data_IF_680304296250
#
_entry.id   IF_680304296250
#
_cell.length_a   1.000
_cell.length_b   1.000
_cell.length_c   1.000
_cell.angle_alpha   90.00
_cell.angle_beta   90.00
_cell.angle_gamma   90.00
#
_symmetry.space_group_name_H-M   'P 1'
#
loop_
_entity.id
_entity.type
_entity.pdbx_description
1 polymer ?
#
# COMPACT_ATOMS: atom_id res chain seq x y z
N UNK A 1 19.28 -14.47 -17.06
CA UNK A 1 19.91 -13.31 -18.33
C UNK A 1 18.43 -12.33 -18.54
N UNK A 2 17.53 -13.11 -18.32
CA UNK A 2 16.05 -11.82 -19.02
C UNK A 2 15.85 -11.04 -17.60
N UNK A 3 16.17 -10.81 -16.74
CA UNK A 3 15.99 -10.45 -15.87
C UNK A 3 16.83 -8.90 -15.05
N UNK A 4 16.62 -8.01 -15.42
CA UNK A 4 17.53 -6.56 -15.02
C UNK A 4 17.93 -6.69 -13.87
N UNK A 5 18.73 -5.78 -13.30
CA UNK A 5 19.54 -6.16 -11.80
C UNK A 5 18.64 -5.58 -10.99
N UNK A 6 17.48 -4.91 -10.71
CA UNK A 6 16.57 -4.92 -10.14
C UNK A 6 15.17 -5.44 -10.31
N UNK A 7 15.18 -6.46 -11.27
CA UNK A 7 14.50 -7.51 -11.47
C UNK A 7 13.59 -8.12 -10.66
N UNK A 8 12.58 -8.84 -10.94
CA UNK A 8 12.31 -10.13 -9.44
C UNK A 8 11.22 -11.01 -10.71
N UNK A 9 11.57 -12.47 -10.47
CA UNK A 9 10.39 -13.16 -10.62
C UNK A 9 9.19 -13.81 -9.64
N UNK A 10 8.54 -13.81 -10.01
CA UNK A 10 7.67 -14.66 -8.92
C UNK A 10 7.20 -15.96 -9.48
N UNK A 11 6.86 -17.34 -8.93
CA UNK A 11 6.62 -18.28 -8.99
C UNK A 11 5.36 -18.72 -8.10
N UNK A 12 3.85 -18.97 -8.70
CA UNK A 12 2.75 -19.78 -8.34
C UNK A 12 2.94 -20.93 -8.17
N UNK A 13 2.96 -21.82 -7.01
CA UNK A 13 2.79 -22.83 -6.86
C UNK A 13 2.17 -22.96 -5.57
N UNK A 14 1.30 -24.84 -6.18
CA UNK A 14 0.85 -25.46 -4.92
C UNK A 14 2.01 -26.03 -3.76
N UNK A 15 0.50 -26.36 -2.63
CA UNK A 15 1.91 -26.49 -1.36
C UNK A 15 2.65 -28.08 -2.20
N UNK A 16 1.86 -29.15 -2.66
CA UNK A 16 2.58 -30.49 -3.24
C UNK A 16 4.09 -29.93 -3.83
N UNK A 17 4.19 -29.34 -4.43
CA UNK A 17 5.62 -29.10 -4.77
C UNK A 17 6.21 -27.54 -4.41
N UNK A 18 5.88 -26.82 -3.79
CA UNK A 18 6.26 -25.83 -3.40
C UNK A 18 7.99 -25.75 -2.77
N UNK A 19 8.43 -26.77 -2.24
CA UNK A 19 9.74 -27.13 -1.38
C UNK A 19 10.59 -27.37 -2.69
N UNK A 20 9.94 -28.35 -3.95
CA UNK A 20 11.08 -28.56 -5.10
C UNK A 20 10.94 -27.38 -6.28
N UNK A 21 10.09 -26.38 -6.24
CA UNK A 21 10.33 -25.16 -6.64
C UNK A 21 11.11 -24.19 -6.24
N UNK A 22 10.81 -24.14 -4.74
CA UNK A 22 12.29 -23.30 -3.90
C UNK A 22 13.70 -23.93 -4.02
N UNK A 23 13.65 -24.97 -4.41
CA UNK A 23 15.17 -25.70 -4.17
C UNK A 23 15.68 -25.66 -5.85
N UNK A 24 15.00 -25.40 -7.09
CA UNK A 24 15.47 -25.19 -8.11
C UNK A 24 15.84 -23.51 -8.10
N UNK A 25 14.76 -22.61 -7.84
CA UNK A 25 15.12 -21.19 -7.56
C UNK A 25 16.71 -21.09 -6.82
N UNK A 26 16.67 -21.58 -5.55
CA UNK A 26 17.44 -21.43 -5.02
C UNK A 26 18.92 -22.09 -5.82
N UNK A 27 19.46 -22.74 -5.91
CA UNK A 27 19.95 -23.32 -7.23
C UNK A 27 20.67 -22.11 -8.23
N UNK A 28 19.05 -21.40 -8.84
CA UNK A 28 19.10 -21.15 -10.19
C UNK A 28 19.44 -19.34 -9.71
N UNK A 29 19.24 -18.92 -8.72
CA UNK A 29 19.12 -17.32 -8.12
C UNK A 29 20.17 -17.06 -7.25
N UNK A 30 20.44 -18.04 -6.31
CA UNK A 30 20.70 -17.88 -4.91
C UNK A 30 20.16 -18.04 -3.84
N UNK A 31 20.38 -18.39 -2.81
CA UNK A 31 19.41 -18.60 -1.64
C UNK A 31 19.26 -17.01 -1.52
N UNK A 32 20.81 -15.76 -1.03
CA UNK A 32 20.65 -14.79 -0.72
C UNK A 32 19.62 -13.91 -1.57
N UNK A 33 19.25 -14.50 -2.86
CA UNK A 33 18.32 -13.26 -3.14
C UNK A 33 16.81 -14.06 -3.57
N UNK A 34 16.62 -14.61 -2.35
CA UNK A 34 15.52 -15.28 -2.23
C UNK A 34 14.87 -14.00 -1.08
N UNK A 35 13.84 -13.35 -1.81
CA UNK A 35 12.98 -12.14 -0.97
C UNK A 35 12.20 -12.78 0.09
N UNK A 36 10.71 -13.48 -0.36
CA UNK A 36 9.85 -13.85 0.46
C UNK A 36 8.41 -15.47 -0.33
N UNK A 37 8.37 -15.98 0.93
CA UNK A 37 7.23 -16.91 0.52
C UNK A 37 6.21 -16.18 0.78
N UNK A 38 5.22 -15.92 -0.26
CA UNK A 38 3.82 -15.78 0.20
C UNK A 38 2.67 -16.82 0.22
N UNK A 39 1.61 -16.48 1.15
CA UNK A 39 0.47 -17.39 1.36
C UNK A 39 -0.54 -17.07 1.11
N UNK A 40 -0.82 -17.57 -0.03
CA UNK A 40 -1.93 -16.88 -0.37
C UNK A 40 -3.46 -17.78 0.01
N UNK A 41 -4.21 -17.29 0.33
CA UNK A 41 -5.93 -18.44 0.14
C UNK A 41 -6.47 -18.92 -0.75
N UNK A 42 -6.62 -19.91 -1.11
CA UNK A 42 -7.29 -20.64 -2.32
C UNK A 42 -8.68 -20.76 -1.79
N UNK A 43 -8.94 -21.66 -0.88
CA UNK A 43 -10.48 -22.12 -0.48
C UNK A 43 -10.52 -21.81 1.15
N UNK A 44 -11.77 -21.65 1.65
CA UNK A 44 -11.92 -21.71 2.79
C UNK A 44 -12.02 -23.77 3.53
N UNK A 45 -12.15 -24.56 2.96
CA UNK A 45 -12.29 -25.68 3.10
C UNK A 45 -12.10 -26.53 1.72
N UNK A 46 -11.21 -27.40 1.96
CA UNK A 46 -11.32 -28.72 1.44
C UNK A 46 -11.78 -29.94 1.73
N UNK A 47 -12.67 -30.95 1.39
CA UNK A 47 -13.10 -32.13 2.19
C UNK A 47 -12.17 -32.76 1.90
N UNK A 48 -11.29 -33.01 2.57
CA UNK A 48 -10.15 -34.50 2.51
C UNK A 48 -10.36 -35.13 3.69
N UNK A 49 -9.78 -36.31 3.25
CA UNK A 49 -9.18 -37.38 4.90
C UNK A 49 -8.11 -36.81 5.86
N UNK A 50 -7.47 -36.25 5.59
CA UNK A 50 -6.28 -35.77 6.75
C UNK A 50 -6.35 -34.04 6.26
N UNK A 51 -5.67 -33.57 6.13
CA UNK A 51 -5.72 -32.06 5.96
C UNK A 51 -5.32 -31.45 4.97
N UNK A 52 -6.70 -30.33 4.40
CA UNK A 52 -6.87 -29.67 3.56
C UNK A 52 -6.13 -28.61 2.91
N UNK A 53 -5.55 -28.61 1.28
CA UNK A 53 -4.59 -27.92 1.37
C UNK A 53 -5.42 -26.42 0.64
N UNK A 54 -5.88 -25.47 1.48
CA UNK A 54 -6.06 -24.44 1.35
C UNK A 54 -5.69 -23.31 0.89
N UNK A 55 -4.42 -23.64 0.61
CA UNK A 55 -3.55 -22.32 0.14
C UNK A 55 -2.73 -22.77 -0.91
N UNK A 56 -1.96 -21.75 -1.89
CA UNK A 56 -1.07 -21.47 -2.54
C UNK A 56 -0.07 -21.40 -2.03
N UNK A 57 0.87 -20.84 -2.80
CA UNK A 57 2.56 -20.09 -2.47
C UNK A 57 2.80 -19.30 -3.55
N UNK A 58 3.01 -17.96 -3.71
CA UNK A 58 4.12 -17.75 -4.21
C UNK A 58 5.56 -17.34 -3.74
N UNK A 59 5.99 -17.76 -4.38
CA UNK A 59 8.04 -17.32 -4.26
C UNK A 59 8.59 -16.17 -4.98
N UNK A 60 8.90 -15.50 -4.61
CA UNK A 60 9.44 -14.00 -4.76
C UNK A 60 11.35 -14.04 -4.71
N UNK A 61 11.68 -14.06 -5.44
CA UNK A 61 13.19 -13.63 -5.45
C UNK A 61 13.37 -12.61 -6.31
N UNK A 62 14.66 -11.75 -6.29
CA UNK A 62 15.33 -10.70 -6.87
C UNK A 62 16.45 -11.46 -8.09
N UNK A 63 16.42 -10.50 -9.19
CA UNK A 63 18.06 -11.06 -9.60
C UNK A 63 19.19 -10.72 -8.63
N UNK A 64 18.81 -9.37 -7.78
CA UNK A 64 19.80 -8.92 -6.80
C UNK A 64 18.99 -8.93 -5.80
N UNK A 65 18.74 -9.70 -4.83
CA UNK A 65 17.77 -8.84 -3.93
C UNK A 65 17.85 -7.28 -3.01
N UNK A 66 18.94 -7.32 -2.98
CA UNK A 66 19.41 -5.52 -2.79
C UNK A 66 18.94 -4.60 -3.86
N UNK A 67 19.22 -4.56 -4.70
CA UNK A 67 18.59 -4.18 -5.68
C UNK A 67 17.26 -4.22 -6.42
N UNK A 68 16.64 -5.15 -5.43
CA UNK A 68 15.55 -5.32 -6.12
C UNK A 68 14.27 -3.77 -6.09
N UNK A 69 13.65 -3.71 -6.92
CA UNK A 69 11.89 -3.00 -6.91
C UNK A 69 11.45 -3.64 -5.76
N UNK A 70 11.22 -2.64 -4.16
CA UNK A 70 9.82 -3.63 -3.56
C UNK A 70 9.13 -1.79 -3.23
N UNK A 71 7.81 -1.87 -3.28
CA UNK A 71 7.09 -1.18 -2.99
C UNK A 71 6.08 -1.48 -1.51
N UNK A 72 5.97 -0.44 -1.06
CA UNK A 72 4.98 -1.30 0.22
C UNK A 72 3.68 -0.90 -0.58
N UNK A 73 2.49 -1.95 -0.26
CA UNK A 73 0.90 -2.32 -0.50
C UNK A 73 0.64 -2.06 1.30
N UNK A 74 -0.33 -1.47 0.85
CA UNK A 74 -1.33 -1.16 2.38
C UNK A 74 -2.73 -2.12 2.03
N UNK A 75 -3.17 -2.42 2.94
CA UNK A 75 -4.96 -3.17 2.69
C UNK A 75 -5.29 -2.42 3.88
N UNK A 76 -6.64 -2.39 3.95
CA UNK A 76 -7.01 -2.03 5.67
C UNK A 76 -7.07 -2.70 6.59
N UNK A 77 -6.80 -2.33 8.02
CA UNK A 77 -6.75 -3.43 8.77
C UNK A 77 -7.56 -4.27 8.41
N UNK A 78 -6.86 -5.17 9.13
CA UNK A 78 -7.53 -6.81 9.91
C UNK A 78 -8.37 -6.85 10.69
N UNK A 79 -9.23 -6.91 11.12
CA UNK A 79 -10.21 -7.34 12.36
C UNK A 79 -9.23 -7.72 13.72
N UNK A 80 -8.12 -8.40 13.32
CA UNK A 80 -7.19 -8.65 14.56
C UNK A 80 -6.50 -7.47 15.01
N UNK A 81 -6.35 -6.40 13.93
CA UNK A 81 -5.33 -5.47 13.86
C UNK A 81 -6.04 -4.44 14.68
N UNK A 82 -7.49 -4.07 14.52
CA UNK A 82 -8.56 -3.38 14.94
C UNK A 82 -8.65 -3.18 16.48
N UNK A 83 -8.53 -4.89 16.70
CA UNK A 83 -9.12 -5.55 18.02
C UNK A 83 -7.77 -4.86 19.20
N UNK A 84 -6.47 -4.48 18.44
CA UNK A 84 -5.53 -3.42 19.37
C UNK A 84 -5.80 -2.30 19.71
N UNK A 85 -6.91 -1.61 19.13
CA UNK A 85 -7.80 -0.28 19.46
C UNK A 85 -8.83 -0.64 20.42
N UNK A 86 -8.96 -0.77 21.84
CA UNK A 86 -9.49 -1.56 22.81
C UNK A 86 -10.26 -0.48 23.31
N UNK A 87 -10.09 0.78 23.59
CA UNK A 87 -10.13 2.11 23.86
C UNK A 87 -11.12 2.79 23.22
N UNK A 88 -12.01 3.13 24.20
CA UNK A 88 -12.88 4.40 23.57
C UNK A 88 -12.87 5.90 23.98
N UNK A 89 -12.40 6.99 23.08
CA UNK A 89 -12.37 8.34 23.60
C UNK A 89 -13.46 8.88 23.51
N UNK A 90 -13.79 10.35 24.56
CA UNK A 90 -14.78 10.84 24.68
C UNK A 90 -15.78 11.35 23.02
N UNK A 91 -14.84 11.53 21.74
CA UNK A 91 -15.47 11.75 20.72
C UNK A 91 -15.76 10.85 19.87
N UNK A 92 -15.52 9.24 20.66
CA UNK A 92 -16.28 8.00 19.65
C UNK A 92 -14.97 7.25 19.07
N UNK A 93 -13.98 7.74 18.83
CA UNK A 93 -12.96 7.49 18.34
C UNK A 93 -12.40 6.50 18.91
N UNK A 94 -11.32 5.48 18.70
CA UNK A 94 -10.67 4.06 18.86
C UNK A 94 -9.65 4.79 19.13
N UNK A 95 -8.86 4.35 20.11
CA UNK A 95 -7.16 4.49 20.55
C UNK A 95 -7.09 3.28 21.22
N UNK A 96 -5.97 3.27 20.80
CA UNK A 96 -4.56 2.35 21.70
C UNK A 96 -2.73 3.14 22.63
N UNK A 97 -2.52 2.54 23.08
CA UNK A 97 -1.47 2.79 24.27
C UNK A 97 -0.36 2.65 23.67
N UNK A 98 0.51 3.83 23.54
CA UNK A 98 1.52 3.46 22.80
C UNK A 98 3.00 4.21 24.06
N UNK A 99 4.23 3.69 23.45
CA UNK A 99 5.16 4.09 24.66
C UNK A 99 5.97 5.49 23.74
N UNK A 100 5.71 6.33 25.13
CA UNK A 100 6.19 8.01 24.64
C UNK A 100 7.28 7.67 24.77
N UNK A 101 8.30 6.18 25.98
CA UNK A 101 9.48 6.58 26.25
C UNK A 101 10.39 5.69 25.51
N UNK A 102 11.48 5.47 25.42
CA UNK A 102 12.54 4.74 24.93
C UNK A 102 13.72 4.11 25.85
N UNK A 103 13.94 2.80 25.36
CA UNK A 103 14.88 1.77 26.29
C UNK A 103 16.30 2.78 26.50
N UNK A 104 16.79 3.06 25.10
CA UNK A 104 18.03 3.98 25.03
C UNK A 104 18.41 4.41 26.09
N UNK A 105 19.64 4.26 26.67
CA UNK A 105 20.13 5.41 27.79
C UNK A 105 20.27 6.52 27.25
N UNK A 106 19.99 7.56 28.27
CA UNK A 106 19.91 9.10 28.02
C UNK A 106 21.41 9.66 27.57
N UNK A 107 21.24 10.16 26.92
CA UNK A 107 22.48 10.92 26.06
C UNK A 107 22.23 12.28 27.00
N UNK A 108 23.39 13.41 26.39
CA UNK A 108 23.56 14.64 26.90
C UNK A 108 21.95 15.17 25.29
N UNK A 109 21.70 16.26 26.02
CA UNK A 109 20.55 16.89 25.45
C UNK A 109 19.32 15.86 25.50
N UNK A 110 18.92 14.73 25.91
CA UNK A 110 18.00 13.88 25.90
C UNK A 110 16.69 14.60 27.42
N UNK A 111 15.46 14.43 27.27
CA UNK A 111 14.73 14.57 28.28
C UNK A 111 14.41 13.70 29.05
N UNK A 112 14.81 14.33 30.43
CA UNK A 112 14.75 13.09 31.42
C UNK A 112 13.76 13.24 32.36
N UNK A 113 13.02 14.64 32.08
CA UNK A 113 11.56 14.78 33.15
C UNK A 113 10.89 15.67 32.36
N UNK A 114 9.43 15.84 32.35
CA UNK A 114 8.71 16.74 31.65
C UNK A 114 7.36 16.62 32.66
N UNK A 115 7.26 18.22 32.86
CA UNK A 115 6.29 18.59 33.95
C UNK A 115 4.58 18.79 33.00
N UNK A 116 3.64 18.06 33.35
CA UNK A 116 2.14 18.48 32.55
C UNK A 116 1.56 18.78 33.40
N UNK A 117 0.39 19.13 33.30
CA UNK A 117 -0.57 19.38 34.17
C UNK A 117 -0.76 19.91 35.71
N UNK A 118 1.15 20.05 35.92
CA UNK A 118 1.11 20.32 37.45
C UNK A 118 1.77 18.65 37.97
N UNK A 119 2.02 17.90 37.19
CA UNK A 119 2.48 16.44 37.15
C UNK A 119 3.84 16.66 36.49
N UNK A 120 4.97 15.77 37.43
CA UNK A 120 6.13 15.25 36.53
C UNK A 120 6.02 13.92 35.91
N UNK A 121 6.42 13.56 35.56
CA UNK A 121 6.75 12.41 34.44
C UNK A 121 8.09 11.75 34.18
N UNK A 122 8.42 10.79 34.68
CA UNK A 122 10.10 10.30 34.28
C UNK A 122 9.82 9.18 33.29
N UNK A 123 11.05 8.83 32.13
CA UNK A 123 11.09 7.91 31.25
C UNK A 123 11.84 6.85 31.94
N UNK A 124 11.90 6.80 33.48
CA UNK A 124 12.83 5.44 34.11
C UNK A 124 14.07 5.42 33.58
N UNK A 125 14.69 4.25 33.33
CA UNK A 125 16.21 4.24 33.00
C UNK A 125 16.27 4.78 31.93
N UNK A 126 15.27 5.19 30.81
CA UNK A 126 15.24 5.75 29.58
C UNK A 126 15.12 6.69 29.02
N UNK A 127 14.79 7.43 27.93
CA UNK A 127 14.56 9.07 27.64
C UNK A 127 13.23 8.99 27.00
N UNK A 128 12.70 10.22 27.15
CA UNK A 128 11.45 10.56 26.01
C UNK A 128 11.67 10.12 24.63
N UNK A 129 10.66 9.65 23.67
CA UNK A 129 11.09 10.02 22.12
C UNK A 129 11.49 10.82 21.47
N UNK A 130 11.17 12.22 21.95
CA UNK A 130 11.32 13.55 21.81
C UNK A 130 11.64 14.33 22.74
N UNK A 131 12.09 15.57 22.09
CA UNK A 131 12.81 16.88 22.71
C UNK A 131 11.42 17.67 23.62
N UNK A 132 11.73 18.19 24.55
CA UNK A 132 10.67 18.71 25.52
C UNK A 132 9.56 19.72 24.74
N UNK A 133 10.09 20.31 23.57
CA UNK A 133 9.16 21.29 22.89
C UNK A 133 8.17 20.34 21.53
N UNK A 134 9.01 18.91 21.89
CA UNK A 134 7.58 17.74 20.94
C UNK A 134 6.70 17.32 21.95
N UNK A 135 7.09 17.29 23.45
CA UNK A 135 6.59 16.56 24.10
C UNK A 135 5.30 17.70 24.75
N UNK A 136 5.51 19.02 24.54
CA UNK A 136 4.61 20.44 24.59
C UNK A 136 3.51 20.14 23.80
N UNK A 137 3.83 20.16 22.35
CA UNK A 137 2.69 19.90 21.04
C UNK A 137 1.87 18.57 21.59
N UNK A 138 2.39 17.38 21.70
CA UNK A 138 1.59 16.39 22.04
C UNK A 138 0.81 16.42 22.92
N UNK A 139 1.01 17.33 24.19
CA UNK A 139 -0.15 17.82 25.14
C UNK A 139 -1.08 18.20 24.63
N UNK A 140 -0.41 19.77 23.96
CA UNK A 140 -1.56 20.41 23.28
C UNK A 140 -2.11 20.11 21.92
N UNK A 141 -2.04 18.80 21.86
CA UNK A 141 -2.55 18.18 20.53
C UNK A 141 -3.52 17.10 21.21
N UNK A 142 -3.65 17.14 22.67
CA UNK A 142 -4.68 16.08 23.48
C UNK A 142 -3.80 14.31 22.90
N UNK A 143 -2.50 13.92 23.14
CA UNK A 143 -2.36 12.94 22.39
C UNK A 143 -1.68 12.08 23.41
N UNK A 144 -1.89 12.98 24.79
CA UNK A 144 -0.96 12.08 26.16
C UNK A 144 -2.26 11.56 26.64
N UNK A 145 -1.96 10.57 27.56
CA UNK A 145 -2.33 9.56 28.77
C UNK A 145 -1.54 9.49 29.47
N UNK A 146 -2.15 9.51 31.06
CA UNK A 146 -1.68 9.38 32.12
C UNK A 146 -2.90 7.84 33.08
N UNK A 147 -1.45 7.07 32.82
CA UNK A 147 -2.35 6.06 33.62
C UNK A 147 -2.47 5.82 34.79
N UNK A 148 -3.16 4.74 35.74
CA UNK A 148 -3.54 5.10 36.73
C UNK A 148 -2.00 5.25 38.17
N UNK A 149 -1.07 4.18 37.44
CA UNK A 149 0.81 4.41 37.74
C UNK A 149 1.47 5.54 37.74
N UNK A 150 0.75 6.73 37.24
CA UNK A 150 0.97 7.69 36.46
C UNK A 150 1.98 7.70 35.83
N UNK A 151 2.18 6.78 34.38
CA UNK A 151 3.11 6.37 33.44
C UNK A 151 1.90 7.59 32.46
N UNK A 152 3.24 8.36 31.92
CA UNK A 152 2.98 8.84 30.40
C UNK A 152 2.96 8.18 29.30
N UNK A 153 1.72 8.05 28.48
CA UNK A 153 1.76 7.27 27.35
C UNK A 153 1.06 8.12 26.22
N UNK A 154 1.94 7.95 25.18
CA UNK A 154 1.11 8.48 23.81
C UNK A 154 -0.40 7.66 23.52
N UNK A 155 -1.32 8.18 23.10
CA UNK A 155 -2.63 7.74 22.51
C UNK A 155 -2.43 7.91 21.29
N UNK A 156 -2.39 6.82 20.22
CA UNK A 156 -2.46 6.67 19.22
C UNK A 156 -4.04 6.44 18.75
N UNK A 157 -4.51 7.03 17.90
CA UNK A 157 -6.02 7.28 17.51
C UNK A 157 -6.00 5.57 16.33
N UNK A 158 -6.76 5.13 16.13
CA UNK A 158 -7.24 4.43 14.79
C UNK A 158 -7.11 5.12 13.79
N UNK A 159 -7.36 6.54 13.29
CA UNK A 159 -7.52 7.30 12.42
C UNK A 159 -6.41 8.01 12.27
N UNK A 160 -5.42 7.53 12.59
CA UNK A 160 -3.72 8.42 12.38
C UNK A 160 -3.40 7.40 11.38
N UNK A 161 -3.51 6.33 11.06
CA UNK A 161 -3.38 5.71 10.24
C UNK A 161 -4.39 4.24 9.56
N UNK A 162 -5.30 4.21 9.12
CA UNK A 162 -6.20 3.47 8.59
C UNK A 162 -6.20 1.75 8.01
N UNK A 163 -4.78 2.52 7.82
CA UNK A 163 -4.26 1.18 6.96
C UNK A 163 -2.86 0.06 7.49
N UNK A 164 -2.70 -0.78 6.99
CA UNK A 164 -1.58 -1.91 7.45
C UNK A 164 -0.88 -1.71 6.64
N UNK A 165 0.18 -2.56 5.91
CA UNK A 165 1.52 -2.59 5.12
C UNK A 165 1.29 -4.23 5.07
N UNK A 166 1.14 -4.51 3.95
CA UNK A 166 0.44 -6.06 3.65
C UNK A 166 2.20 -7.14 3.94
N UNK A 167 1.56 -7.92 4.64
CA UNK A 167 2.94 -9.08 4.64
C UNK A 167 2.70 -10.00 3.35
N UNK A 168 3.15 -11.17 4.18
CA UNK A 168 3.42 -12.26 3.35
C UNK A 168 2.16 -13.43 3.40
N UNK A 169 1.52 -12.76 3.86
CA UNK A 169 -0.14 -13.69 4.45
C UNK A 169 -1.34 -13.01 3.08
N UNK A 170 -1.37 -13.59 2.37
CA UNK A 170 -2.79 -13.04 1.24
C UNK A 170 -3.90 -13.63 1.92
N UNK A 171 -4.62 -13.40 2.85
CA UNK A 171 -5.92 -14.39 3.14
C UNK A 171 -7.41 -13.27 2.70
N UNK A 172 -6.95 -11.89 2.39
CA UNK A 172 -7.98 -10.96 1.94
C UNK A 172 -7.95 -11.05 0.24
N UNK A 173 -7.78 -11.63 -0.52
CA UNK A 173 -7.84 -12.40 -1.36
C UNK A 173 -8.18 -13.59 -1.73
N UNK A 174 -9.25 -13.89 -2.78
CA UNK A 174 -9.56 -15.59 -3.13
C UNK A 174 -8.47 -15.81 -4.26
N UNK A 175 -7.92 -16.96 -4.12
CA UNK A 175 -6.86 -17.58 -5.19
C UNK A 175 -8.42 -18.49 -6.40
N UNK A 176 -9.58 -18.44 -5.86
CA UNK A 176 -10.58 -18.90 -6.26
C UNK A 176 -10.97 -18.01 -7.57
N UNK A 177 -11.07 -18.23 -9.00
CA UNK A 177 -11.12 -17.23 -9.79
C UNK A 177 -13.09 -17.43 -10.51
N UNK A 178 -13.57 -16.89 -9.58
CA UNK A 178 -14.83 -17.17 -9.94
C UNK A 178 -16.18 -15.23 -9.92
N UNK A 179 -15.57 -14.69 -9.78
CA UNK A 179 -16.06 -13.45 -9.95
C UNK A 179 -16.74 -12.78 -10.92
N UNK A 180 -17.64 -11.71 -11.40
CA UNK A 180 -17.79 -11.68 -12.42
C UNK A 180 -16.68 -10.36 -13.02
N UNK A 181 -16.12 -9.86 -12.27
CA UNK A 181 -14.78 -8.85 -12.85
C UNK A 181 -13.77 -9.94 -13.04
N UNK A 182 -13.49 -11.02 -13.21
CA UNK A 182 -12.37 -12.30 -13.06
C UNK A 182 -13.04 -13.93 -13.87
N UNK A 183 -14.02 -13.90 -14.27
CA UNK A 183 -14.35 -14.99 -14.88
C UNK A 183 -13.67 -16.12 -15.48
N UNK A 184 -14.02 -17.19 -14.81
CA UNK A 184 -13.06 -18.76 -15.20
C UNK A 184 -13.18 -18.99 -16.47
N UNK A 185 -12.39 -18.29 -17.47
CA UNK A 185 -12.32 -19.26 -18.57
C UNK A 185 -11.18 -20.41 -19.41
N UNK A 186 -10.66 -20.06 -18.31
CA UNK A 186 -9.80 -21.54 -18.27
C UNK A 186 -9.24 -22.58 -17.33
N UNK A 187 -9.13 -23.39 -17.76
CA UNK A 187 -8.92 -24.79 -16.94
C UNK A 187 -7.76 -24.01 -15.52
N UNK A 188 -6.92 -23.97 -15.36
CA UNK A 188 -5.43 -23.42 -14.44
C UNK A 188 -5.90 -22.09 -14.92
N UNK A 189 -6.13 -21.31 -13.93
CA UNK A 189 -6.23 -19.43 -14.27
C UNK A 189 -6.01 -18.56 -12.49
N UNK A 190 -4.59 -18.16 -12.67
CA UNK A 190 -4.29 -17.59 -11.66
C UNK A 190 -5.20 -16.35 -11.36
N UNK A 191 -5.99 -15.77 -10.40
CA UNK A 191 -6.49 -14.49 -9.99
C UNK A 191 -5.96 -13.18 -10.25
N UNK A 192 -6.46 -12.69 -11.24
CA UNK A 192 -5.74 -11.22 -11.67
C UNK A 192 -5.01 -10.58 -10.36
N UNK A 193 -5.67 -10.49 -9.10
CA UNK A 193 -5.42 -9.98 -7.79
C UNK A 193 -4.17 -10.32 -7.34
N UNK A 194 -3.90 -11.37 -7.66
CA UNK A 194 -2.39 -12.25 -7.33
C UNK A 194 -1.29 -11.73 -8.16
N UNK A 195 -1.93 -11.54 -9.40
CA UNK A 195 -0.59 -10.94 -10.65
C UNK A 195 -0.75 -9.55 -10.11
N UNK A 196 -2.01 -8.64 -9.85
CA UNK A 196 -1.41 -7.29 -9.82
C UNK A 196 -1.16 -6.97 -8.24
N UNK A 197 -0.90 -7.84 -7.46
CA UNK A 197 -0.25 -7.40 -6.35
C UNK A 197 1.10 -7.90 -6.59
N UNK A 198 2.03 -8.75 -7.27
CA UNK A 198 3.13 -9.61 -7.73
C UNK A 198 3.65 -7.92 -8.56
N UNK A 199 2.84 -7.57 -9.41
CA UNK A 199 3.10 -6.42 -10.16
C UNK A 199 3.29 -4.97 -9.70
N UNK A 200 2.13 -4.75 -8.83
CA UNK A 200 2.64 -3.39 -8.43
C UNK A 200 3.36 -3.70 -6.69
N UNK A 201 4.07 -4.55 -6.28
CA UNK A 201 5.18 -4.41 -5.34
C UNK A 201 6.66 -4.73 -6.41
N UNK A 202 6.80 -5.14 -7.25
CA UNK A 202 7.69 -4.94 -8.24
C UNK A 202 7.94 -4.57 -9.34
N UNK A 203 7.16 -3.39 -9.81
CA UNK A 203 7.50 -2.76 -11.28
C UNK A 203 7.09 -1.33 -11.12
N UNK A 204 7.52 -0.91 -12.05
CA UNK A 204 7.15 0.54 -12.52
C UNK A 204 6.35 0.59 -13.74
N UNK A 205 5.09 1.58 -13.39
CA UNK A 205 4.56 2.02 -15.14
C UNK A 205 5.18 2.06 -15.69
N UNK A 206 5.50 1.71 -17.31
CA UNK A 206 6.22 1.37 -18.72
C UNK A 206 7.20 0.09 -18.20
N UNK A 207 7.44 -0.65 -17.22
CA UNK A 207 8.45 -1.52 -16.91
C UNK A 207 7.76 -3.09 -17.84
N UNK A 208 8.60 -3.70 -17.75
CA UNK A 208 8.77 -4.91 -19.03
C UNK A 208 8.44 -6.26 -17.83
N UNK A 209 7.07 -7.06 -18.05
CA UNK A 209 6.43 -8.08 -17.91
C UNK A 209 6.97 -9.55 -18.79
N UNK A 210 7.46 -10.47 -18.28
CA UNK A 210 7.43 -11.61 -18.99
C UNK A 210 6.69 -12.35 -18.24
N UNK A 211 5.93 -13.44 -19.31
CA UNK A 211 5.19 -14.90 -18.58
C UNK A 211 5.48 -16.01 -19.55
N UNK A 212 6.40 -16.31 -19.18
CA UNK A 212 6.47 -17.93 -20.62
C UNK A 212 5.82 -18.98 -20.41
N UNK A 213 3.99 -18.56 -19.32
CA UNK A 213 3.21 -19.74 -19.11
C UNK A 213 1.95 -18.95 -18.70
N UNK A 214 1.51 -18.15 -20.69
CA UNK A 214 0.85 -16.99 -20.14
C UNK A 214 -0.89 -17.85 -20.20
N UNK A 215 -1.18 -19.27 -20.33
CA UNK A 215 -2.37 -19.75 -20.11
C UNK A 215 -3.33 -18.65 -20.35
N UNK A 216 -4.33 -18.34 -19.70
CA UNK A 216 -5.30 -17.24 -20.20
C UNK A 216 -5.20 -16.07 -20.58
N UNK A 217 -3.69 -15.94 -20.30
CA UNK A 217 -3.44 -14.60 -20.42
C UNK A 217 -3.64 -13.32 -19.61
N UNK A 218 -3.66 -13.47 -18.08
CA UNK A 218 -4.45 -12.99 -16.58
C UNK A 218 -2.92 -12.22 -16.44
N UNK A 219 -1.86 -12.18 -16.92
CA UNK A 219 -0.46 -11.38 -16.49
C UNK A 219 -0.59 -10.66 -17.33
N UNK A 220 -0.56 -10.75 -19.12
CA UNK A 220 -0.96 -9.46 -19.99
C UNK A 220 -1.88 -8.63 -19.75
N UNK A 221 -3.12 -9.12 -19.04
CA UNK A 221 -4.27 -7.99 -19.04
C UNK A 221 -3.92 -7.27 -18.17
N UNK A 222 -3.25 -8.15 -16.50
CA UNK A 222 -3.13 -7.07 -15.79
C UNK A 222 -2.00 -5.81 -15.86
N UNK A 223 -1.03 -6.48 -16.97
CA UNK A 223 0.15 -5.89 -17.11
C UNK A 223 -0.50 -4.43 -18.06
N UNK A 224 -1.64 -4.78 -18.75
CA UNK A 224 -2.36 -3.94 -19.17
C UNK A 224 -2.98 -2.83 -18.70
N UNK A 225 -3.77 -3.32 -17.85
CA UNK A 225 -4.06 -2.35 -16.75
C UNK A 225 -3.42 -1.94 -16.85
N UNK A 226 -2.24 -1.74 -15.55
CA UNK A 226 -1.42 -1.31 -14.86
C UNK A 226 -0.36 -0.36 -15.41
N UNK A 227 -0.42 -0.67 -17.34
CA UNK A 227 0.23 0.31 -18.13
C UNK A 227 2.12 0.07 -17.99
N UNK A 228 1.72 -1.18 -17.49
CA UNK A 228 3.09 -2.08 -18.17
C UNK A 228 3.25 -2.64 -19.56
N UNK A 229 4.31 -2.91 -19.94
CA UNK A 229 4.77 -3.22 -21.28
C UNK A 229 4.64 -5.25 -20.94
N UNK A 230 4.56 -5.53 -22.02
CA UNK A 230 4.31 -7.44 -21.43
C UNK A 230 4.44 -8.64 -22.85
N UNK A 231 4.91 -9.48 -22.26
CA UNK A 231 5.13 -10.27 -23.44
C UNK A 231 4.95 -11.69 -22.30
N UNK A 232 3.81 -12.75 -23.54
CA UNK A 232 3.56 -13.59 -22.84
C UNK A 232 3.63 -14.68 -23.96
N UNK A 233 3.89 -16.19 -23.60
CA UNK A 233 4.96 -17.00 -24.50
C UNK A 233 3.56 -18.26 -23.80
N UNK A 234 3.18 -19.70 -24.57
CA UNK A 234 2.75 -20.39 -24.28
C UNK A 234 2.70 -21.23 -25.90
N UNK A 235 2.79 -22.79 -25.12
CA UNK A 235 3.00 -23.79 -26.44
C UNK A 235 1.24 -23.86 -26.53
N UNK A 236 -0.07 -23.70 -25.96
CA UNK A 236 -0.73 -23.96 -26.54
C UNK A 236 -1.75 -23.03 -27.09
N UNK A 237 -1.83 -23.36 -28.13
CA UNK A 237 -2.23 -22.29 -29.14
C UNK A 237 -3.91 -22.08 -28.37
N UNK A 238 -4.69 -23.02 -28.09
CA UNK A 238 -5.88 -22.60 -27.78
C UNK A 238 -5.82 -21.88 -26.39
N UNK A 239 -4.72 -21.68 -25.59
CA UNK A 239 -4.07 -20.93 -24.37
C UNK A 239 -4.07 -19.34 -24.86
N UNK A 240 -3.12 -19.21 -26.40
CA UNK A 240 -2.81 -17.97 -26.92
C UNK A 240 -3.99 -17.43 -27.62
N UNK A 241 -4.83 -18.38 -28.13
CA UNK A 241 -6.59 -17.70 -28.60
C UNK A 241 -7.38 -17.05 -27.23
N UNK A 242 -7.62 -17.89 -26.56
CA UNK A 242 -8.00 -17.37 -25.41
C UNK A 242 -7.61 -15.85 -24.79
N UNK A 243 -6.78 -15.95 -24.65
CA UNK A 243 -6.07 -14.79 -24.20
C UNK A 243 -5.41 -13.34 -25.30
N UNK A 244 -5.58 -13.35 -26.14
CA UNK A 244 -5.55 -12.84 -27.51
C UNK A 244 -7.62 -12.32 -27.28
N UNK A 245 -8.05 -13.14 -27.34
CA UNK A 245 -9.74 -12.38 -26.95
C UNK A 245 -10.10 -11.50 -25.69
N UNK A 246 -9.19 -12.14 -24.66
CA UNK A 246 -9.23 -11.33 -23.89
C UNK A 246 -8.96 -9.93 -23.47
N UNK A 247 -7.92 -9.88 -24.30
CA UNK A 247 -7.15 -8.65 -24.19
C UNK A 247 -7.47 -7.61 -24.85
N UNK A 248 -7.87 -8.36 -26.66
CA UNK A 248 -8.67 -7.21 -27.12
C UNK A 248 -9.92 -6.81 -26.97
N UNK A 249 -10.87 -8.04 -26.21
CA UNK A 249 -12.21 -7.61 -25.17
C UNK A 249 -12.06 -6.44 -24.40
N UNK A 250 -11.13 -6.25 -23.38
CA UNK A 250 -10.97 -6.07 -22.34
C UNK A 250 -10.97 -4.25 -22.59
N UNK A 251 -11.78 -3.88 -21.45
CA UNK A 251 -12.30 -2.67 -21.17
C UNK A 251 -11.23 -2.41 -19.89
N UNK A 252 -10.24 -1.38 -19.83
CA UNK A 252 -9.62 -1.14 -18.49
C UNK A 252 -9.83 0.43 -18.36
N UNK A 253 -9.90 1.08 -16.86
CA UNK A 253 -9.64 2.15 -16.56
C UNK A 253 -9.07 2.46 -17.04
N UNK A 254 -9.43 4.51 -17.22
CA UNK A 254 -8.31 5.34 -17.89
C UNK A 254 -7.85 5.80 -16.63
N UNK A 255 -6.67 5.31 -16.10
CA UNK A 255 -6.17 6.20 -14.95
C UNK A 255 -5.23 7.58 -15.09
N UNK A 256 -5.44 8.43 -14.91
CA UNK A 256 -4.69 9.82 -14.91
C UNK A 256 -3.35 9.49 -14.76
N UNK A 257 -2.48 10.12 -15.84
CA UNK A 257 -0.68 9.90 -15.47
C UNK A 257 -0.40 11.41 -14.95
N UNK A 258 0.52 10.77 -14.43
CA UNK A 258 1.20 11.91 -13.48
C UNK A 258 1.55 12.87 -14.69
N UNK A 259 1.74 12.83 -15.92
CA UNK A 259 2.30 13.28 -17.32
C UNK A 259 1.53 13.66 -17.92
N UNK A 260 0.00 14.17 -17.70
CA UNK A 260 -1.34 14.38 -18.43
C UNK A 260 -1.72 16.11 -18.10
N UNK A 261 -2.52 16.57 -18.55
CA UNK A 261 -2.77 18.44 -17.92
C UNK A 261 -3.73 17.63 -17.01
N UNK A 262 -4.44 16.53 -16.91
CA UNK A 262 -5.84 16.09 -16.26
C UNK A 262 -4.95 15.88 -14.74
N UNK A 263 -4.18 14.89 -14.93
CA UNK A 263 -3.12 14.04 -14.08
C UNK A 263 -2.54 15.52 -13.07
N UNK A 264 -2.24 16.61 -13.85
CA UNK A 264 -1.16 17.80 -13.10
C UNK A 264 -2.56 18.36 -12.31
N UNK A 265 -3.65 18.48 -12.70
CA UNK A 265 -4.54 19.18 -12.14
C UNK A 265 -5.12 18.75 -11.04
N UNK A 266 -5.11 17.24 -11.13
CA UNK A 266 -5.58 16.07 -9.85
C UNK A 266 -4.86 16.02 -9.09
N UNK A 267 -3.28 16.19 -9.40
CA UNK A 267 -2.15 15.89 -8.49
C UNK A 267 -2.13 17.75 -7.56
N UNK A 268 -2.59 18.56 -8.00
CA UNK A 268 -2.68 19.98 -7.58
C UNK A 268 -4.25 20.12 -6.01
N UNK A 269 -4.76 19.23 -6.68
CA UNK A 269 -6.18 19.28 -6.01
C UNK A 269 -5.75 18.33 -4.79
N UNK A 270 -5.10 17.20 -4.96
CA UNK A 270 -4.81 16.36 -4.05
C UNK A 270 -3.56 16.74 -3.10
N UNK A 271 -2.87 17.85 -3.52
CA UNK A 271 -1.84 18.18 -2.56
C UNK A 271 -2.37 19.42 -2.31
N UNK A 272 -3.12 19.74 -2.57
CA UNK A 272 -3.40 21.49 -2.16
C UNK A 272 -2.80 22.65 -2.74
N UNK A 273 -1.46 21.99 -3.74
CA UNK A 273 -0.97 23.11 -4.65
C UNK A 273 -1.06 23.77 -5.61
N UNK A 274 -0.64 24.77 -6.30
CA UNK A 274 -0.76 25.18 -7.53
C UNK A 274 -0.80 24.29 -8.73
N UNK A 275 -1.85 23.80 -9.36
CA UNK A 275 -1.17 22.66 -10.44
C UNK A 275 0.18 23.12 -11.27
N UNK A 276 0.96 22.28 -11.46
CA UNK A 276 2.11 22.00 -12.33
C UNK A 276 1.48 22.74 -14.02
N UNK A 277 1.86 23.67 -14.51
CA UNK A 277 2.04 24.64 -15.55
C UNK A 277 3.13 23.42 -16.59
N UNK A 278 3.79 22.61 -16.58
CA UNK A 278 5.12 22.17 -17.17
C UNK A 278 4.17 21.37 -18.21
N UNK A 279 4.73 21.64 -19.19
CA UNK A 279 4.19 20.75 -20.91
C UNK A 279 4.34 19.18 -20.34
N UNK A 280 3.27 17.99 -21.26
CA UNK A 280 2.95 17.15 -20.98
C UNK A 280 3.00 15.82 -22.14
N UNK A 281 3.28 14.79 -21.72
CA UNK A 281 4.02 14.31 -23.06
C UNK A 281 3.07 12.65 -23.04
N UNK A 282 2.49 12.38 -22.01
CA UNK A 282 1.50 11.23 -21.73
C UNK A 282 2.71 9.99 -21.66
N UNK A 283 3.60 10.28 -21.31
CA UNK A 283 5.05 9.36 -20.74
C UNK A 283 3.98 8.82 -20.06
N UNK A 284 3.29 7.15 -19.63
CA UNK A 284 3.41 6.27 -18.73
C UNK A 284 4.18 6.20 -17.26
N UNK A 285 5.90 6.36 -17.75
CA UNK A 285 6.81 6.39 -17.08
C UNK A 285 6.86 7.20 -15.78
N UNK A 286 6.31 8.48 -16.04
CA UNK A 286 5.71 9.33 -14.79
C UNK A 286 4.72 8.63 -13.60
N UNK A 287 4.11 7.15 -13.94
CA UNK A 287 3.31 7.00 -13.05
C UNK A 287 2.13 7.65 -13.56
N UNK A 288 1.08 7.35 -12.43
CA UNK A 288 -0.24 7.51 -12.30
C UNK A 288 -0.34 8.54 -10.64
N UNK A 289 -1.63 9.22 -10.98
CA UNK A 289 -1.93 10.12 -9.96
C UNK A 289 -2.46 9.16 -9.21
N UNK A 290 -1.78 8.84 -7.74
CA UNK A 290 -2.58 7.94 -6.53
C UNK A 290 -3.19 8.32 -5.67
N UNK A 291 -3.87 7.90 -4.81
CA UNK A 291 -4.80 8.44 -3.55
C UNK A 291 -3.61 8.62 -2.30
N UNK A 292 -3.71 9.13 -1.84
CA UNK A 292 -2.58 9.19 -0.65
C UNK A 292 -2.68 9.10 0.39
N UNK A 293 -2.51 8.90 1.47
CA UNK A 293 -3.36 8.92 2.68
C UNK A 293 -2.38 9.24 4.18
N UNK A 294 -3.08 10.61 5.01
CA UNK A 294 -1.43 10.78 6.16
C UNK A 294 -1.35 9.49 6.94
N UNK A 295 -0.25 9.50 7.18
CA UNK A 295 0.07 8.70 8.01
C UNK A 295 0.92 9.77 10.11
N UNK A 296 -0.44 9.70 10.38
CA UNK A 296 0.17 10.74 11.35
C UNK A 296 1.09 9.67 12.28
N UNK A 297 2.29 10.25 13.05
CA UNK A 297 3.14 9.14 13.45
C UNK A 297 3.54 10.48 14.82
N UNK A 298 3.97 9.50 16.05
CA UNK A 298 4.41 10.64 17.45
C UNK A 298 5.39 11.99 16.48
N UNK A 299 6.09 11.68 15.95
CA UNK A 299 7.33 12.42 15.40
C UNK A 299 6.79 13.44 14.31
N UNK A 300 5.81 13.06 13.66
CA UNK A 300 4.66 14.34 12.75
C UNK A 300 4.44 15.54 13.48
N UNK A 301 4.03 14.69 14.44
CA UNK A 301 2.96 15.60 15.72
C UNK A 301 4.08 16.78 16.32
N UNK A 302 4.87 15.98 17.17
CA UNK A 302 6.13 16.91 17.68
C UNK A 302 6.83 17.93 16.74
N UNK A 303 6.83 17.35 15.64
CA UNK A 303 7.76 18.57 15.15
C UNK A 303 6.83 19.37 14.31
N UNK A 304 5.49 19.65 14.52
CA UNK A 304 4.49 20.44 13.90
C UNK A 304 4.22 21.78 14.65
N UNK A 305 5.38 22.63 14.17
CA UNK A 305 5.32 24.35 15.15
C UNK A 305 4.05 25.35 14.72
N UNK A 306 2.81 24.63 14.18
CA UNK A 306 1.83 25.46 13.68
C UNK A 306 1.05 25.04 14.80
N UNK A 307 1.35 23.70 15.42
CA UNK A 307 0.12 23.55 16.98
C UNK A 307 0.32 24.76 17.90
N UNK A 308 1.64 25.18 18.55
CA UNK A 308 1.96 26.07 19.22
C UNK A 308 1.18 27.49 18.61
N UNK A 309 1.65 27.92 17.27
CA UNK A 309 0.51 29.14 16.87
C UNK A 309 -1.27 29.09 17.15
N UNK A 310 -1.88 27.99 16.63
CA UNK A 310 -3.11 27.76 16.94
C UNK A 310 -3.49 27.14 18.50
N UNK A 311 -2.69 26.83 18.96
CA UNK A 311 -2.76 26.71 20.40
C UNK A 311 -2.74 28.44 20.89
N UNK A 312 -1.87 29.09 20.66
CA UNK A 312 -1.68 30.57 21.49
C UNK A 312 -2.91 31.37 20.98
N UNK A 313 -3.07 31.18 19.58
CA UNK A 313 -4.41 31.92 19.16
C UNK A 313 -5.92 31.68 19.15
N UNK A 314 -5.63 30.21 19.97
CA UNK A 314 -7.30 29.81 20.59
C UNK A 314 -7.19 29.94 22.16
N UNK A 315 -6.17 29.76 22.73
CA UNK A 315 -5.96 30.64 24.30
C UNK A 315 -6.41 31.34 24.30
N UNK A 316 -5.86 32.55 23.65
CA UNK A 316 -6.44 34.12 23.99
C UNK A 316 -8.22 34.52 23.76
N UNK A 317 -8.86 33.54 23.24
CA UNK A 317 -10.23 32.84 23.30
C UNK A 317 -10.74 32.12 24.52
N UNK A 318 -9.79 31.18 25.00
CA UNK A 318 -10.45 30.25 25.47
C UNK A 318 -10.27 30.77 27.12
N UNK A 319 -9.48 31.43 27.78
CA UNK A 319 -9.42 31.90 28.78
C UNK A 319 -9.87 32.76 29.81
N UNK A 320 -10.33 34.02 28.76
CA UNK A 320 -11.56 34.83 29.13
C UNK A 320 -12.73 33.94 29.63
N UNK A 321 -13.21 33.31 28.98
CA UNK A 321 -14.05 32.25 29.08
C UNK A 321 -14.17 31.23 30.25
N UNK A 322 -13.05 30.42 30.43
CA UNK A 322 -12.58 30.03 31.59
C UNK A 322 -12.66 30.99 32.59
N UNK A 323 -12.02 31.97 32.54
CA UNK A 323 -12.25 33.11 34.20
C UNK A 323 -13.37 33.66 34.59
N UNK A 324 -14.57 33.50 33.72
CA UNK A 324 -16.03 34.25 33.52
C UNK A 324 -16.71 32.84 33.53
N UNK A 325 -16.48 31.55 33.34
CA UNK A 325 -17.31 30.82 33.91
C UNK A 325 -16.72 30.33 35.52
N UNK A 326 -15.65 30.27 35.71
CA UNK A 326 -14.91 30.30 37.24
C UNK A 326 -15.46 31.04 38.01
N UNK A 327 -15.41 32.51 37.62
CA UNK A 327 -15.84 33.51 38.72
C UNK A 327 -18.00 33.86 38.78
N UNK A 328 -18.30 32.79 37.65
CA UNK A 328 -20.15 32.70 37.93
C UNK A 328 -19.93 31.22 38.65
N UNK A 329 -19.60 30.34 38.86
CA UNK A 329 -19.13 29.53 39.44
C UNK A 329 -18.72 29.29 40.84
N UNK A 330 -17.99 30.26 41.05
CA UNK A 330 -17.11 30.41 42.39
C UNK A 330 -16.08 29.21 42.39
N UNK A 331 -15.61 28.75 41.65
CA UNK A 331 -14.33 27.86 41.27
C UNK A 331 -13.69 28.45 40.67
N UNK A 332 -12.25 27.80 40.58
CA UNK A 332 -10.63 27.91 40.08
C UNK A 332 -10.44 26.77 39.12
N UNK A 333 -10.69 26.21 38.42
CA UNK A 333 -10.68 25.16 37.17
C UNK A 333 -9.76 25.92 36.62
N UNK A 334 -8.66 24.61 36.36
CA UNK A 334 -8.28 24.81 35.35
C UNK A 334 -8.83 24.40 34.12
N UNK A 335 -8.03 24.35 32.85
CA UNK A 335 -8.86 23.70 32.15
C UNK A 335 -9.12 22.48 31.84
N UNK A 336 -8.50 21.38 31.89
CA UNK A 336 -8.50 20.11 32.71
C UNK A 336 -9.47 19.67 33.28
N UNK A 337 -10.03 20.64 34.27
CA UNK A 337 -10.69 20.63 35.18
C UNK A 337 -12.43 20.82 35.05
N UNK A 338 -12.14 21.43 34.05
CA UNK A 338 -13.95 21.73 33.34
C UNK A 338 -14.91 20.48 33.09
N UNK A 339 -16.09 20.08 33.60
CA UNK A 339 -16.06 18.75 33.06
C UNK A 339 -16.76 19.07 32.15
N UNK A 340 -17.37 17.63 31.32
CA UNK A 340 -18.01 17.99 30.14
C UNK A 340 -19.45 18.31 29.67
N UNK A 341 -19.89 17.62 31.09
CA UNK A 341 -21.13 18.10 31.08
C UNK A 341 -21.36 19.48 32.20
N UNK A 342 -22.53 19.89 31.89
CA UNK A 342 -23.28 20.84 32.93
C UNK A 342 -23.90 19.90 33.81
N UNK A 343 -23.48 20.61 35.26
CA UNK A 343 -24.23 20.52 36.07
C UNK A 343 -25.82 21.58 36.22
N UNK A 344 -27.05 19.98 35.95
CA UNK A 344 -28.49 20.85 35.95
C UNK A 344 -29.07 22.11 36.99
N UNK A 345 -28.12 21.77 38.17
CA UNK A 345 -27.75 23.15 39.13
C UNK A 345 -27.61 24.17 38.48
N UNK A 346 -26.51 24.65 37.23
CA UNK A 346 -26.13 25.71 37.30
C UNK A 346 -27.20 26.92 36.61
N UNK A 347 -26.72 28.04 36.92
CA UNK A 347 -27.46 28.87 36.42
C UNK A 347 -27.27 29.00 34.78
N UNK A 348 -28.64 29.68 34.16
CA UNK A 348 -28.53 29.59 32.26
C UNK A 348 -27.57 29.84 32.08
N UNK A 349 -26.77 30.91 32.78
CA UNK A 349 -25.40 31.95 32.31
C UNK A 349 -24.33 31.22 32.47
N UNK A 350 -24.02 30.24 33.38
CA UNK A 350 -23.12 29.72 33.55
C UNK A 350 -22.65 28.57 32.66
N UNK A 351 -24.23 27.80 32.29
CA UNK A 351 -24.33 26.88 31.31
C UNK A 351 -24.47 27.43 29.92
N UNK A 352 -24.28 28.81 29.63
CA UNK A 352 -23.92 29.15 28.09
C UNK A 352 -22.79 29.76 27.87
N UNK A 353 -21.88 30.11 28.82
CA UNK A 353 -20.49 29.94 29.74
C UNK A 353 -19.68 28.73 28.81
N UNK A 354 -20.15 27.71 29.83
CA UNK A 354 -19.52 26.30 29.65
C UNK A 354 -19.82 25.98 27.84
N UNK A 355 -21.06 26.16 27.54
CA UNK A 355 -21.20 25.66 26.28
C UNK A 355 -19.86 27.00 24.96
N UNK A 356 -19.97 27.74 25.56
CA UNK A 356 -19.27 28.24 24.95
C UNK A 356 -17.85 28.47 24.64
N UNK A 357 -17.29 28.23 25.92
CA UNK A 357 -16.17 27.23 26.47
C UNK A 357 -15.61 26.02 25.33
N UNK A 358 -16.33 24.75 25.60
CA UNK A 358 -16.43 23.50 25.28
C UNK A 358 -16.94 23.84 23.62
N UNK A 359 -17.24 24.50 23.23
CA UNK A 359 -17.46 24.83 21.44
C UNK A 359 -16.18 25.59 20.90
N UNK A 360 -15.40 26.06 21.66
CA UNK A 360 -14.26 27.11 21.87
C UNK A 360 -12.81 25.90 21.71
N UNK A 361 -13.10 25.34 22.76
CA UNK A 361 -12.19 23.91 23.04
C UNK A 361 -12.00 22.73 21.66
N UNK A 362 -13.46 22.71 21.34
CA UNK A 362 -13.41 21.47 20.43
C UNK A 362 -13.11 22.35 19.38
N UNK A 363 -13.16 23.48 18.78
CA UNK A 363 -12.65 23.94 16.99
C UNK A 363 -11.02 24.85 17.23
N UNK A 364 -10.38 24.20 18.42
CA UNK A 364 -9.15 24.81 18.41
C UNK A 364 -8.35 22.84 18.21
N UNK A 365 -9.26 21.89 18.86
CA UNK A 365 -8.81 20.61 18.51
C UNK A 365 -8.91 20.24 17.43
N UNK A 366 -10.11 20.81 16.60
CA UNK A 366 -10.47 20.16 15.05
C UNK A 366 -9.34 21.01 14.24
N UNK A 367 -8.90 22.53 14.51
CA UNK A 367 -7.77 23.07 13.82
C UNK A 367 -6.62 22.33 13.88
N UNK A 368 -6.37 21.98 15.19
CA UNK A 368 -4.79 20.94 15.41
C UNK A 368 -4.78 19.53 15.04
N UNK A 369 -5.84 18.70 15.24
CA UNK A 369 -6.15 18.05 14.17
C UNK A 369 -5.68 18.21 12.44
N UNK A 370 -6.02 19.11 11.89
CA UNK A 370 -6.42 19.39 10.65
C UNK A 370 -4.81 19.77 10.24
N UNK A 371 -4.26 20.73 11.26
CA UNK A 371 -2.68 20.95 10.85
C UNK A 371 -2.07 19.83 10.85
N UNK A 372 -1.86 18.65 11.88
CA UNK A 372 -1.85 17.27 11.94
C UNK A 372 -1.47 16.69 10.70
N UNK A 373 -2.95 16.59 10.44
CA UNK A 373 -3.14 15.59 9.18
C UNK A 373 -2.21 16.30 8.13
N UNK A 374 -2.45 17.80 7.79
CA UNK A 374 -1.54 18.36 6.92
C UNK A 374 -0.22 18.48 6.55
N UNK A 375 -0.15 18.01 8.03
CA UNK A 375 1.72 18.10 8.06
C UNK A 375 2.32 17.32 8.05
N UNK A 376 1.78 15.37 8.12
CA UNK A 376 2.03 14.15 8.21
C UNK A 376 2.78 14.14 6.81
N UNK A 377 3.38 13.03 6.90
CA UNK A 377 3.66 12.38 6.04
C UNK A 377 2.55 11.28 5.47
N UNK A 378 2.84 11.62 3.65
CA UNK A 378 1.81 10.48 3.05
C UNK A 378 2.37 9.55 2.36
N UNK A 379 1.72 8.26 2.66
CA UNK A 379 1.59 6.89 1.90
C UNK A 379 1.09 6.95 0.64
N UNK A 380 1.52 6.37 -0.21
CA UNK A 380 0.74 6.14 -1.78
C UNK A 380 -0.02 5.00 -1.49
N UNK A 381 -0.92 4.84 -2.11
CA UNK A 381 -1.67 3.49 -2.28
C UNK A 381 -1.59 3.24 -4.07
N UNK A 382 -0.65 2.32 -4.29
CA UNK A 382 -0.22 2.14 -5.40
C UNK A 382 -1.73 1.71 -6.10
N UNK A 383 -2.30 0.61 -5.20
CA UNK A 383 -3.08 -0.19 -5.97
C UNK A 383 -4.73 1.16 -6.15
N UNK A 384 -4.82 1.74 -5.42
CA UNK A 384 -5.66 3.40 -6.12
C UNK A 384 -5.35 4.61 -6.67
N UNK A 385 -4.49 4.36 -8.17
CA UNK A 385 -4.37 5.29 -9.04
C UNK A 385 -5.93 5.91 -9.19
N UNK A 386 -6.10 7.47 -9.55
CA UNK A 386 -7.40 7.78 -10.17
C UNK A 386 -8.07 7.86 -11.16
N UNK A 387 -8.98 7.76 -11.65
CA UNK A 387 -9.22 7.09 -13.21
C UNK A 387 -10.62 8.32 -13.66
N UNK A 388 -10.75 8.26 -14.62
CA UNK A 388 -11.31 9.26 -15.20
C UNK A 388 -13.01 8.05 -15.90
N UNK A 389 -13.71 8.28 -14.71
CA UNK A 389 -14.69 7.38 -14.94
C UNK A 389 -15.65 7.09 -16.51
N UNK A 390 -15.68 8.38 -17.26
CA UNK A 390 -16.18 8.75 -18.32
C UNK A 390 -15.66 8.36 -19.21
N UNK A 391 -14.01 7.72 -19.48
CA UNK A 391 -13.33 7.06 -20.23
C UNK A 391 -12.75 5.74 -19.81
N UNK A 392 -12.92 4.96 -21.22
CA UNK A 392 -12.42 3.56 -20.76
C UNK A 392 -11.35 3.30 -22.04
N UNK A 393 -9.80 2.39 -21.62
CA UNK A 393 -8.79 2.31 -22.25
C UNK A 393 -9.52 0.78 -23.01
N UNK A 394 -9.03 0.76 -24.19
CA UNK A 394 -8.65 -0.34 -24.98
C UNK A 394 -7.37 -0.79 -24.79
N UNK A 395 -6.96 -2.61 -24.87
CA UNK A 395 -5.46 -2.84 -24.98
C UNK A 395 -4.24 -1.83 -26.53
N UNK A 396 -3.56 -1.49 -26.28
CA UNK A 396 -2.64 -0.81 -27.48
C UNK A 396 -2.84 -2.08 -28.15
N UNK A 397 -1.64 -1.43 -29.49
CA UNK A 397 -1.68 -2.48 -30.64
C UNK A 397 -0.52 -3.56 -30.05
N UNK A 398 -0.69 -4.60 -30.51
CA UNK A 398 0.36 -6.00 -29.74
C UNK A 398 0.58 -7.24 -30.96
N UNK A 399 1.65 -7.63 -30.83
CA UNK A 399 1.61 -8.80 -32.13
C UNK A 399 1.56 -10.14 -31.43
N UNK A 400 1.14 -10.81 -32.52
CA UNK A 400 0.72 -12.76 -32.00
C UNK A 400 1.51 -13.14 -33.05
N UNK A 401 2.74 -13.92 -32.77
CA UNK A 401 4.38 -14.53 -33.28
C UNK A 401 3.69 -15.92 -32.88
N UNK A 402 3.74 -17.00 -34.09
CA UNK A 402 4.04 -18.58 -33.68
C UNK A 402 5.64 -18.74 -34.39
N UNK A 403 6.35 -19.54 -33.72
CA UNK A 403 7.52 -19.58 -33.56
C UNK A 403 7.60 -21.11 -33.93
N UNK A 404 7.82 -21.83 -35.39
CA UNK A 404 7.73 -23.01 -35.74
C UNK A 404 8.89 -23.31 -34.47
N UNK A 405 7.83 -24.78 -34.06
CA UNK A 405 9.13 -25.87 -33.21
C UNK A 405 9.95 -26.14 -34.39
N UNK A 406 9.54 -26.70 -35.42
CA UNK A 406 10.10 -27.14 -36.41
C UNK A 406 11.23 -25.98 -37.23
N UNK A 407 12.43 -26.52 -37.11
CA UNK A 407 13.61 -25.93 -37.66
C UNK A 407 13.15 -26.63 -39.17
N UNK A 408 13.26 -25.58 -40.10
CA UNK A 408 13.27 -26.33 -41.75
C UNK A 408 14.78 -26.90 -42.12
N UNK A 409 13.98 -28.27 -41.69
CA UNK A 409 14.91 -28.92 -41.86
C UNK A 409 14.83 -29.12 -43.30
N UNK A 410 15.95 -28.82 -44.13
CA UNK A 410 16.02 -29.62 -45.46
C UNK A 410 17.05 -31.00 -45.79
N UNK A 411 17.37 -31.69 -46.87
CA UNK A 411 18.31 -32.72 -46.58
C UNK A 411 19.66 -32.12 -48.10
N UNK A 412 20.36 -32.04 -47.56
CA UNK A 412 21.22 -31.90 -48.70
C UNK A 412 21.49 -32.88 -49.48
N UNK A 413 22.71 -33.09 -50.73
CA UNK A 413 22.86 -34.11 -52.23
C UNK A 413 23.46 -35.20 -51.57
N UNK A 414 23.83 -35.29 -49.71
CA UNK A 414 24.07 -36.56 -49.34
C UNK A 414 23.12 -37.11 -48.12
N UNK A 415 21.91 -36.58 -48.52
CA UNK A 415 20.51 -36.97 -47.37
C UNK A 415 20.86 -36.87 -45.68
N UNK A 416 21.84 -35.85 -46.05
CA UNK A 416 22.07 -35.48 -44.36
C UNK A 416 20.95 -33.90 -43.91
N UNK A 417 20.23 -34.18 -43.10
CA UNK A 417 19.20 -33.11 -42.63
C UNK A 417 20.25 -31.94 -42.03
N UNK A 418 19.77 -30.52 -42.71
CA UNK A 418 20.58 -29.28 -42.69
C UNK A 418 19.68 -28.62 -42.43
N UNK A 419 19.84 -27.46 -41.24
CA UNK A 419 18.93 -26.46 -40.97
C UNK A 419 18.64 -25.23 -42.05
N UNK A 420 17.91 -25.33 -42.75
CA UNK A 420 18.05 -24.60 -44.09
C UNK A 420 17.85 -22.62 -43.50
N UNK A 421 17.95 -22.22 -42.66
CA UNK A 421 18.27 -21.11 -42.00
C UNK A 421 19.66 -21.20 -41.75
N UNK A 422 20.32 -22.23 -41.97
CA UNK A 422 21.96 -21.65 -41.98
C UNK A 422 22.44 -21.89 -43.20
N UNK A 423 21.59 -22.53 -44.12
CA UNK A 423 22.47 -22.61 -45.71
C UNK A 423 22.34 -21.02 -46.65
N UNK A 424 23.68 -20.58 -46.65
CA UNK A 424 24.16 -19.52 -46.87
C UNK A 424 23.68 -19.41 -48.85
N UNK A 425 23.34 -20.30 -49.15
CA UNK A 425 22.75 -20.68 -50.58
C UNK A 425 21.77 -21.38 -50.99
N UNK A 426 20.32 -20.90 -50.55
CA UNK A 426 18.81 -21.74 -50.66
C UNK A 426 18.83 -22.19 -52.35
N UNK A 427 19.90 -22.57 -53.15
CA UNK A 427 19.76 -22.72 -54.20
C UNK A 427 19.98 -24.47 -53.90
N UNK A 428 20.32 -24.84 -52.78
CA UNK A 428 20.91 -26.29 -53.05
C UNK A 428 20.46 -26.88 -51.86
N UNK A 429 19.58 -26.48 -51.64
CA UNK A 429 18.38 -27.69 -50.24
C UNK A 429 17.43 -27.65 -51.20
N UNK A 430 16.77 -28.95 -50.78
CA UNK A 430 15.58 -29.79 -51.23
C UNK A 430 14.61 -29.76 -50.57
N UNK A 431 13.56 -29.02 -50.37
CA UNK A 431 12.42 -29.36 -49.35
C UNK A 431 12.11 -30.32 -49.32
N UNK A 432 11.99 -31.24 -48.16
CA UNK A 432 11.56 -32.27 -47.66
C UNK A 432 9.50 -32.54 -46.95
N UNK A 433 9.18 -33.32 -47.78
CA UNK A 433 7.61 -33.26 -47.66
C UNK A 433 7.31 -32.73 -45.87
N UNK A 434 6.58 -31.81 -45.44
CA UNK A 434 5.67 -31.66 -44.31
C UNK A 434 5.66 -32.91 -43.49
N UNK A 435 6.19 -33.45 -43.04
CA UNK A 435 5.06 -34.35 -41.75
C UNK A 435 4.56 -34.00 -40.73
N UNK A 436 3.19 -34.02 -41.45
CA UNK A 436 2.11 -33.79 -40.26
C UNK A 436 2.19 -34.45 -39.38
N UNK A 437 1.79 -34.14 -38.18
CA UNK A 437 2.04 -34.81 -37.06
C UNK A 437 0.50 -34.51 -36.61
N UNK A 438 -0.05 -36.25 -36.41
CA UNK A 438 -1.20 -36.59 -36.26
C UNK A 438 -0.90 -36.90 -34.73
#
# INVERSE_FOLDING_TARGET
DLLTDSGSIFVQIGDENVHRARSVMDEVFGEDNFISQITVRKTTSEGNTLLGATCDFVLWFGKHREHAKARTLYANRSEDSEGRYTSEYFDGSFYRFDTVTSSRPAGEGDVTRFSWFGQDFNPGKGTFKTKETGLIRLAKADRFLVTKNRKLNYRRSQNDFGYGAMGNLWADISGAVQSRSDPKVYVVQTSTSIVARCLLLATDPGDLVLDPTCGSGTTATVSEQWGRRWITIDTSRVALALARARIMGGRYPFYLLADSREGQIKEGEVTRSASSTKPTYGNVRHGFVYERVPHITLKSIANNAEIDVIWDTWQAKLEPLREALNKSLKKTWQEWEIPREADAKWAAAANQLHTDWWKARIARQTEIDKSIAAKAEFEYLYDKPYDDKKKVRVAGPFTVESLSPHRVLGVDENDDLIDLLMVKDPAKATYGAERSFE
#
